data_IF_076691507829
#
_entry.id   IF_076691507829
#
_cell.length_a   1.000
_cell.length_b   1.000
_cell.length_c   1.000
_cell.angle_alpha   90.00
_cell.angle_beta   90.00
_cell.angle_gamma   90.00
#
_symmetry.space_group_name_H-M   'P 1'
#
loop_
_entity.id
_entity.type
_entity.pdbx_description
1 polymer ?
#
# COMPACT_ATOMS: atom_id res chain seq x y z
N UNK A 1 2.55 -0.66 6.72
CA UNK A 1 1.58 -1.49 6.93
C UNK A 1 -0.01 -1.38 5.62
N UNK A 2 -0.28 -2.27 4.96
CA UNK A 2 -0.87 -2.31 3.27
C UNK A 2 -2.37 -3.17 3.72
N UNK A 3 -3.29 -2.89 4.19
CA UNK A 3 -4.36 -3.38 4.51
C UNK A 3 -5.66 -3.50 3.14
N UNK A 4 -5.97 -4.53 2.63
CA UNK A 4 -6.96 -4.36 1.35
C UNK A 4 -8.26 -5.07 1.78
N UNK A 5 -9.27 -4.49 1.73
CA UNK A 5 -10.39 -5.37 1.66
C UNK A 5 -11.47 -4.69 0.96
N UNK A 6 -12.68 -5.38 1.16
CA UNK A 6 -13.46 -5.00 -0.28
C UNK A 6 -13.85 -3.39 -0.27
N UNK A 7 -13.99 -2.65 -1.25
CA UNK A 7 -14.22 -1.17 -1.53
C UNK A 7 -13.08 -0.23 -1.10
N UNK A 8 -11.96 -1.12 -0.77
CA UNK A 8 -10.86 -0.13 -0.01
C UNK A 8 -9.44 -1.01 0.21
N UNK A 9 -8.32 0.45 0.32
CA UNK A 9 -7.23 -0.22 0.79
C UNK A 9 -6.86 1.11 1.71
N UNK A 10 -6.12 0.73 2.76
CA UNK A 10 -5.46 1.34 4.06
C UNK A 10 -4.15 1.18 4.00
N UNK A 11 -3.42 1.91 3.50
CA UNK A 11 -2.20 2.25 4.08
C UNK A 11 -1.42 3.06 5.45
N UNK A 12 -0.67 2.45 6.09
CA UNK A 12 -0.60 2.84 7.33
C UNK A 12 1.06 2.81 7.94
N UNK A 13 0.98 3.84 8.35
CA UNK A 13 2.84 3.97 9.21
C UNK A 13 2.73 4.74 10.41
N UNK A 14 3.35 4.33 11.68
CA UNK A 14 4.20 5.28 12.40
C UNK A 14 5.25 5.62 12.18
N UNK A 15 5.54 6.67 12.88
CA UNK A 15 6.96 7.26 13.06
C UNK A 15 7.82 6.28 14.14
N UNK A 16 9.19 6.25 14.27
CA UNK A 16 9.96 5.51 14.93
C UNK A 16 10.02 5.87 16.80
N UNK A 17 9.54 7.08 16.91
CA UNK A 17 9.48 7.20 18.05
C UNK A 17 7.80 6.99 18.41
N UNK A 18 6.99 6.44 17.46
CA UNK A 18 5.38 5.99 17.63
C UNK A 18 5.02 7.29 18.22
N UNK A 19 5.41 8.45 17.94
CA UNK A 19 4.29 9.42 18.30
C UNK A 19 3.85 10.25 17.25
N UNK A 20 3.58 9.95 16.05
CA UNK A 20 3.08 9.98 15.01
C UNK A 20 2.45 9.01 14.19
N UNK A 21 1.33 9.16 13.97
CA UNK A 21 0.67 7.95 13.21
C UNK A 21 -0.06 8.53 11.55
N UNK A 22 0.22 7.85 10.42
CA UNK A 22 -0.34 7.90 9.40
C UNK A 22 -1.11 6.76 8.92
N UNK A 23 -2.55 7.33 8.34
CA UNK A 23 -3.36 6.34 7.87
C UNK A 23 -4.07 6.99 6.70
N UNK A 24 -4.09 6.31 5.71
CA UNK A 24 -4.33 6.89 4.03
C UNK A 24 -5.26 6.11 3.57
N UNK A 25 -6.23 6.72 3.13
CA UNK A 25 -7.45 5.25 2.71
C UNK A 25 -7.63 5.93 1.29
N UNK A 26 -7.60 4.98 0.22
CA UNK A 26 -8.21 5.06 -1.28
C UNK A 26 -9.18 3.94 -1.30
N UNK A 27 -10.51 4.63 -2.00
CA UNK A 27 -11.47 3.33 -2.10
C UNK A 27 -10.98 3.10 -3.49
N UNK A 28 -11.80 1.49 -3.40
CA UNK A 28 -11.50 1.17 -4.97
C UNK A 28 -11.79 1.30 -5.83
N UNK A 29 -12.88 2.56 -5.98
CA UNK A 29 -13.20 3.04 -7.11
C UNK A 29 -11.84 4.50 -7.43
N UNK A 30 -11.04 4.18 -7.02
CA UNK A 30 -9.27 5.23 -7.45
C UNK A 30 -8.77 4.44 -8.27
N UNK A 31 -9.25 3.00 -8.18
CA UNK A 31 -8.07 2.31 -9.14
C UNK A 31 -8.71 1.89 -10.49
N UNK A 32 -8.03 1.78 -11.24
CA UNK A 32 -9.24 1.81 -12.80
C UNK A 32 -9.48 -0.15 -12.37
N UNK A 33 -8.71 -0.89 -11.91
CA UNK A 33 -8.46 -2.11 -11.63
C UNK A 33 -8.77 -2.66 -10.07
N UNK A 34 -9.59 -3.08 -9.13
CA UNK A 34 -9.36 -3.53 -7.73
C UNK A 34 -9.59 -5.01 -7.43
N UNK A 35 -8.75 -5.82 -7.28
CA UNK A 35 -9.25 -7.19 -7.18
C UNK A 35 -8.46 -7.98 -5.88
N UNK A 36 -9.57 -8.86 -5.34
CA UNK A 36 -9.04 -9.38 -3.93
C UNK A 36 -9.20 -11.21 -4.33
N UNK A 37 -8.54 -11.51 -4.51
CA UNK A 37 -8.64 -12.80 -4.79
C UNK A 37 -8.19 -13.52 -3.80
N UNK A 38 -8.84 -15.07 -3.10
CA UNK A 38 -8.80 -15.99 -2.10
C UNK A 38 -9.30 -15.77 -0.83
N UNK A 39 -8.98 -14.19 -0.56
CA UNK A 39 -9.23 -13.43 0.99
C UNK A 39 -10.07 -12.15 0.86
N UNK A 40 -11.34 -12.24 2.02
CA UNK A 40 -11.98 -10.82 1.97
C UNK A 40 -11.08 -9.98 2.49
N UNK A 41 -9.77 -10.16 3.09
CA UNK A 41 -8.89 -9.41 3.36
C UNK A 41 -7.69 -9.68 3.29
N UNK A 42 -7.06 -8.44 2.84
CA UNK A 42 -5.34 -8.91 3.06
C UNK A 42 -4.92 -7.93 3.60
N UNK A 43 -3.90 -8.55 4.56
CA UNK A 43 -2.98 -7.47 5.58
C UNK A 43 -1.37 -7.91 5.44
N UNK A 44 -0.32 -6.94 4.88
CA UNK A 44 1.07 -6.59 4.46
C UNK A 44 1.79 -5.72 5.15
N UNK A 45 3.01 -6.07 5.11
CA UNK A 45 3.42 -5.13 5.45
C UNK A 45 5.02 -5.12 4.64
N UNK A 46 5.64 -3.88 3.82
CA UNK A 46 6.69 -3.58 2.80
C UNK A 46 7.42 -2.20 3.43
N UNK A 47 8.63 -2.46 2.96
CA UNK A 47 9.64 -0.97 3.25
C UNK A 47 8.99 -0.16 2.96
N UNK A 48 8.82 1.05 3.00
CA UNK A 48 8.19 2.38 2.39
C UNK A 48 9.31 2.94 1.71
N UNK A 49 10.66 2.76 1.64
CA UNK A 49 11.64 2.93 1.04
C UNK A 49 11.56 2.63 -0.46
N UNK A 50 11.40 1.07 -0.27
CA UNK A 50 11.00 -0.20 -1.55
C UNK A 50 9.98 0.38 -2.42
N UNK A 51 9.21 0.47 -1.83
CA UNK A 51 7.88 1.44 -2.72
C UNK A 51 8.21 2.86 -2.76
N UNK A 52 8.39 3.80 -3.09
CA UNK A 52 9.02 4.63 -2.84
C UNK A 52 9.80 4.81 -4.23
N UNK A 53 10.76 4.08 -3.90
CA UNK A 53 11.78 3.83 -4.75
C UNK A 53 11.12 3.21 -6.32
N UNK A 54 9.83 2.10 -6.23
CA UNK A 54 9.40 2.03 -7.42
C UNK A 54 9.03 3.00 -8.11
N UNK A 55 8.15 4.23 -7.56
CA UNK A 55 7.46 5.13 -7.68
C UNK A 55 8.39 6.34 -8.46
N UNK A 56 9.88 6.16 -7.96
CA UNK A 56 10.38 7.54 -8.71
C UNK A 56 10.89 7.46 -9.66
N UNK A 57 10.10 6.30 -10.49
CA UNK A 57 10.06 6.69 -12.13
C UNK A 57 9.04 7.72 -12.93
N UNK A 58 9.90 8.98 -13.69
CA UNK A 58 9.33 9.82 -14.30
C UNK A 58 8.09 9.64 -15.55
N UNK A 59 7.18 10.11 -15.79
CA UNK A 59 6.11 9.59 -16.43
C UNK A 59 5.49 8.56 -16.31
N UNK A 60 5.03 8.18 -15.57
CA UNK A 60 4.20 7.23 -14.94
C UNK A 60 2.84 7.13 -15.99
N UNK A 61 2.91 6.31 -16.68
CA UNK A 61 1.24 6.31 -17.22
C UNK A 61 0.39 5.51 -16.58
N UNK A 62 0.91 4.23 -15.73
CA UNK A 62 0.32 3.11 -15.70
C UNK A 62 0.78 2.16 -14.03
N UNK A 63 0.71 2.49 -13.00
CA UNK A 63 1.06 1.42 -12.06
C UNK A 63 0.44 0.13 -11.36
N UNK A 64 1.11 -0.59 -11.35
CA UNK A 64 0.13 -1.97 -11.12
C UNK A 64 0.74 -2.96 -9.85
N UNK A 65 -0.06 -3.09 -9.00
CA UNK A 65 0.57 -3.75 -7.47
C UNK A 65 -0.44 -4.78 -7.10
N UNK A 66 1.18 -5.69 -7.71
CA UNK A 66 0.27 -6.87 -7.25
C UNK A 66 0.85 -7.60 -5.62
N UNK A 67 -0.10 -8.51 -4.90
CA UNK A 67 0.55 -8.56 -3.55
C UNK A 67 0.58 -10.30 -3.40
N UNK A 68 1.47 -11.08 -3.01
CA UNK A 68 1.28 -12.38 -3.27
C UNK A 68 1.57 -12.64 -1.73
N UNK A 69 0.76 -12.93 -0.79
CA UNK A 69 1.02 -13.31 0.34
C UNK A 69 1.21 -14.68 0.58
N UNK A 70 0.71 -15.81 -0.12
CA UNK A 70 1.39 -16.78 0.25
C UNK A 70 3.05 -16.93 -0.08
N UNK A 71 3.26 -15.81 -1.06
CA UNK A 71 4.82 -15.78 -1.59
C UNK A 71 5.74 -15.27 -1.02
N UNK A 72 5.02 -14.40 0.34
CA UNK A 72 5.47 -13.08 0.54
C UNK A 72 6.05 -11.94 0.07
N UNK A 73 5.57 -11.92 -1.49
CA UNK A 73 5.86 -10.70 -1.90
C UNK A 73 4.99 -9.99 -2.95
N UNK A 74 5.70 -8.22 -3.43
CA UNK A 74 5.03 -7.64 -3.75
C UNK A 74 5.89 -7.45 -4.99
N UNK A 75 4.75 -7.20 -6.41
CA UNK A 75 5.52 -6.71 -7.44
C UNK A 75 5.00 -5.34 -7.61
N UNK A 76 5.84 -4.14 -7.84
CA UNK A 76 5.43 -3.23 -9.16
C UNK A 76 5.46 -3.52 -10.65
N UNK A 77 4.66 -2.79 -11.12
CA UNK A 77 4.98 -3.04 -12.34
C UNK A 77 4.54 -2.05 -13.10
N UNK A 78 5.47 -0.93 -13.16
CA UNK A 78 5.49 0.58 -13.88
C UNK A 78 5.71 1.03 -15.60
N UNK A 79 4.53 1.54 -16.09
CA UNK A 79 4.60 1.62 -17.93
C UNK A 79 4.36 3.13 -17.57
N UNK A 80 5.63 3.53 -18.73
CA UNK A 80 5.84 5.02 -19.04
C UNK A 80 5.57 5.22 -20.17
N UNK A 81 5.35 6.92 -20.10
CA UNK A 81 4.84 7.24 -21.53
C UNK A 81 5.35 7.02 -23.11
N UNK A 82 7.19 6.62 -22.64
CA UNK A 82 7.77 6.88 -23.54
C UNK A 82 8.01 4.84 -23.83
N UNK A 83 6.79 4.05 -23.44
CA UNK A 83 6.69 3.03 -23.65
C UNK A 83 8.19 2.09 -22.96
N UNK A 84 9.24 2.71 -21.59
CA UNK A 84 9.36 1.46 -21.02
C UNK A 84 8.35 1.53 -19.76
N UNK A 85 9.30 -0.21 -19.61
CA UNK A 85 7.93 -1.22 -18.75
C UNK A 85 9.60 -1.07 -17.72
N UNK A 86 8.79 -0.97 -16.48
CA UNK A 86 9.92 -1.82 -15.17
C UNK A 86 9.20 -2.50 -14.13
N UNK A 87 9.65 -3.35 -13.97
CA UNK A 87 9.27 -4.15 -12.77
C UNK A 87 9.93 -4.47 -11.28
N UNK A 88 9.73 -4.32 -10.57
CA UNK A 88 9.86 -4.18 -9.49
C UNK A 88 9.77 -5.08 -8.80
N UNK A 89 10.27 -5.79 -7.58
CA UNK A 89 10.09 -6.92 -6.69
C UNK A 89 10.37 -6.98 -5.31
N UNK A 90 9.87 -7.16 -4.28
CA UNK A 90 10.04 -6.88 -3.15
C UNK A 90 9.70 -7.28 -1.92
N UNK A 91 10.18 -8.30 -1.29
CA UNK A 91 10.01 -8.99 0.05
C UNK A 91 8.98 -8.35 0.73
N UNK A 92 7.79 -8.89 1.58
CA UNK A 92 6.66 -8.81 2.36
C UNK A 92 7.72 -9.12 3.70
N UNK A 93 7.35 -8.17 4.85
CA UNK A 93 7.73 -8.06 6.10
C UNK A 93 6.71 -8.81 6.94
N UNK A 94 6.99 -9.43 7.74
CA UNK A 94 6.17 -9.71 8.80
C UNK A 94 6.23 -8.98 10.12
N UNK A 95 5.04 -8.26 9.99
CA UNK A 95 5.27 -7.26 10.96
C UNK A 95 3.75 -7.04 11.31
N UNK A 96 3.42 -6.74 12.81
CA UNK A 96 1.93 -6.61 13.03
C UNK A 96 1.61 -5.33 12.16
N UNK A 97 -0.01 -5.31 12.37
CA UNK A 97 -1.30 -4.23 11.53
C UNK A 97 -0.53 -3.28 12.29
N UNK A 98 -0.51 -2.33 11.94
CA UNK A 98 -0.14 -0.42 12.93
C UNK A 98 -1.68 -0.40 12.88
N UNK A 99 -2.41 -0.38 14.13
CA UNK A 99 -3.48 0.56 14.58
C UNK A 99 -3.49 1.45 15.27
N UNK A 100 -4.28 2.57 15.29
CA UNK A 100 -4.39 3.56 15.95
C UNK A 100 -5.60 4.11 16.18
N UNK A 101 -6.10 4.07 17.61
CA UNK A 101 -7.86 4.88 17.11
C UNK A 101 -7.77 6.38 17.65
N UNK A 102 -8.08 6.99 16.66
CA UNK A 102 -8.47 8.53 17.20
C UNK A 102 -9.88 9.07 17.51
N UNK A 103 -10.42 9.34 18.54
CA UNK A 103 -11.29 9.62 18.51
C UNK A 103 -11.65 11.14 18.99
N UNK A 104 -12.01 11.14 17.70
CA UNK A 104 -12.51 13.01 17.05
C UNK A 104 -13.27 13.22 18.17
N UNK A 105 -14.47 12.64 18.39
CA UNK A 105 -15.35 13.40 19.37
C UNK A 105 -14.70 13.98 20.95
N UNK A 106 -14.06 13.34 21.13
CA UNK A 106 -13.07 14.08 22.25
C UNK A 106 -12.00 15.04 22.10
N UNK A 107 -12.12 15.76 20.51
CA UNK A 107 -11.51 16.80 20.51
C UNK A 107 -12.08 18.26 21.07
N UNK A 108 -11.21 19.10 21.90
CA UNK A 108 -12.15 20.46 22.13
C UNK A 108 -11.97 21.37 20.99
N UNK A 109 -14.06 21.70 20.75
CA UNK A 109 -13.98 22.99 19.67
C UNK A 109 -12.78 24.07 19.59
#
# INVERSE_FOLDING_TARGET
>A
SIEARPGCIHLRSVNGSSSAYVRTTFSSSFFDVYELFDQPVLNASVLTKSLIASLKTQRICRAIFEIFTQADKMVVSVDCENGLQKKFEFDLIDAEVVSAEINTDLYPV
#
